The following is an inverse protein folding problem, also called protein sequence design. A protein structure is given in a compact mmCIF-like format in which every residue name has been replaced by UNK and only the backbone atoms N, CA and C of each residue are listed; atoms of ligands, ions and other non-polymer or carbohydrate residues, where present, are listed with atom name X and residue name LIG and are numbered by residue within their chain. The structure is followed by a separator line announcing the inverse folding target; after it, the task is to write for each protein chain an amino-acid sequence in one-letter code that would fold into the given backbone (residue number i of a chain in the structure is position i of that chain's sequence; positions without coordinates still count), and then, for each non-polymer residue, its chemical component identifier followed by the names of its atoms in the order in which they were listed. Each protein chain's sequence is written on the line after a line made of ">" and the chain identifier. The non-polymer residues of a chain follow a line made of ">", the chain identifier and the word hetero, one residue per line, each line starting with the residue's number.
data_IF_655135284351
#
_entry.id   IF_655135284351
#
_cell.length_a   1.000
_cell.length_b   1.000
_cell.length_c   1.000
_cell.angle_alpha   90.00
_cell.angle_beta   90.00
_cell.angle_gamma   90.00
#
_symmetry.space_group_name_H-M   'P 1'
#
loop_
_entity.id
_entity.type
_entity.pdbx_description
1 polymer ?
#
# COMPACT_ATOMS: atom_id res chain seq x y z
N UNK A 1 -3.73 -3.50 0.89
CA UNK A 1 -3.34 -3.22 -0.54
C UNK A 1 -3.63 -2.14 -1.19
N UNK A 2 -2.90 -0.87 -1.05
CA UNK A 2 -2.72 0.52 -2.20
C UNK A 2 -1.02 -0.29 -2.66
N UNK A 3 -1.54 1.16 -4.10
CA UNK A 3 -0.40 1.16 -5.25
C UNK A 3 0.36 2.69 -4.48
N UNK A 4 0.12 3.50 -3.79
CA UNK A 4 0.11 4.78 -3.80
C UNK A 4 0.71 5.02 -2.64
N UNK A 5 -0.14 4.46 -1.60
CA UNK A 5 -0.39 4.75 -0.16
C UNK A 5 1.65 4.87 0.45
N UNK A 6 1.83 3.25 -0.06
CA UNK A 6 3.01 3.35 0.79
C UNK A 6 4.24 4.09 -0.04
N UNK A 7 4.32 3.89 -1.08
CA UNK A 7 5.14 5.18 -1.95
C UNK A 7 4.70 6.89 -1.23
N UNK A 8 3.99 7.31 -1.04
CA UNK A 8 3.73 8.77 -0.30
C UNK A 8 4.06 8.47 0.82
N UNK A 9 3.84 7.72 1.64
CA UNK A 9 4.57 7.66 3.09
C UNK A 9 6.30 7.64 3.11
N UNK A 10 6.29 6.76 2.08
CA UNK A 10 7.94 6.71 1.77
C UNK A 10 8.85 8.06 1.21
N UNK A 11 7.97 8.88 0.62
CA UNK A 11 8.89 9.56 0.46
C UNK A 11 8.83 11.27 1.34
N UNK A 12 8.14 10.90 2.27
CA UNK A 12 7.89 12.01 3.29
C UNK A 12 9.42 11.62 4.25
N UNK A 13 10.30 10.27 4.07
CA UNK A 13 11.08 10.03 4.54
C UNK A 13 12.56 9.80 3.73
N UNK A 14 12.73 9.35 2.12
CA UNK A 14 13.37 9.18 1.45
C UNK A 14 13.22 9.33 -0.01
N UNK A 15 13.66 9.97 -0.40
CA UNK A 15 13.74 10.22 -2.18
C UNK A 15 14.74 9.36 -2.71
N UNK A 16 15.52 8.22 -2.26
CA UNK A 16 15.87 6.87 -2.61
C UNK A 16 14.76 6.20 -3.32
N UNK A 17 14.71 6.17 -4.72
CA UNK A 17 14.06 5.01 -5.29
C UNK A 17 14.35 3.81 -5.00
N UNK A 18 14.92 3.19 -4.54
CA UNK A 18 14.83 2.11 -3.93
C UNK A 18 14.39 1.63 -2.97
N UNK A 19 14.22 3.24 -1.95
CA UNK A 19 13.84 2.57 -0.43
C UNK A 19 12.59 2.83 -0.70
N UNK A 20 11.85 3.57 -1.49
CA UNK A 20 10.32 3.45 -2.17
C UNK A 20 10.00 2.41 -3.02
N UNK A 21 10.84 1.85 -3.59
CA UNK A 21 10.27 0.59 -4.13
C UNK A 21 10.20 -0.81 -2.94
N UNK A 22 10.87 -0.42 -2.14
CA UNK A 22 11.24 -1.55 -0.78
C UNK A 22 10.00 -1.04 -0.26
N UNK A 23 9.30 0.30 0.05
CA UNK A 23 8.18 0.17 0.76
C UNK A 23 6.86 -0.08 -0.04
N UNK A 24 7.20 -0.52 -1.56
CA UNK A 24 5.83 -0.75 -2.04
C UNK A 24 6.04 -2.26 -2.23
N UNK A 25 6.84 -3.18 -2.43
CA UNK A 25 7.83 -4.41 -2.29
C UNK A 25 6.72 -5.42 -2.00
N UNK A 26 6.55 -5.23 -0.42
CA UNK A 26 5.45 -5.95 -0.19
C UNK A 26 4.21 -6.45 -0.64
N UNK A 27 3.26 -5.30 -0.92
CA UNK A 27 2.01 -5.25 -1.79
C UNK A 27 2.14 -5.94 -3.23
N UNK A 28 3.13 -5.83 -3.85
CA UNK A 28 3.61 -6.34 -5.32
C UNK A 28 3.01 -7.60 -4.93
N UNK A 29 3.88 -7.97 -3.94
CA UNK A 29 4.86 -9.76 -3.81
C UNK A 29 3.37 -10.05 -2.99
N UNK A 30 2.13 -9.49 -2.63
CA UNK A 30 1.27 -10.40 -2.11
C UNK A 30 0.15 -9.76 -3.57
N UNK A 31 0.36 -9.38 -4.51
CA UNK A 31 -0.50 -8.95 -5.95
C UNK A 31 -0.20 -10.32 -6.80
N UNK A 32 1.26 -10.55 -6.10
CA UNK A 32 1.78 -11.31 -7.30
C UNK A 32 1.84 -12.87 -7.03
N UNK A 33 1.54 -13.26 -5.36
CA UNK A 33 1.24 -14.45 -4.85
C UNK A 33 2.44 -14.79 -4.39
N UNK A 34 3.54 -13.72 -4.63
CA UNK A 34 4.52 -14.36 -4.00
C UNK A 34 5.31 -13.97 -2.62
N UNK A 35 5.97 -15.26 -1.56
CA UNK A 35 5.87 -15.08 -0.42
C UNK A 35 7.55 -14.74 -0.02
N UNK A 36 8.11 -14.45 0.71
CA UNK A 36 9.19 -13.90 1.38
C UNK A 36 10.44 -13.24 0.50
N UNK A 37 9.30 -11.97 -0.30
CA UNK A 37 10.40 -11.26 -0.67
C UNK A 37 11.55 -10.54 0.50
N UNK A 38 12.80 -11.25 0.05
CA UNK A 38 13.98 -10.39 0.52
C UNK A 38 14.95 -9.57 -0.60
N UNK A 39 14.76 -8.21 -0.15
CA UNK A 39 16.35 -7.40 -1.13
C UNK A 39 17.11 -7.63 -0.40
N UNK A 40 18.11 -7.72 -1.36
CA UNK A 40 19.62 -8.17 -1.24
C UNK A 40 20.36 -7.06 -0.62
N UNK A 41 19.96 -5.95 -0.99
CA UNK A 41 20.37 -4.75 -1.07
C UNK A 41 19.57 -3.61 0.62
N UNK A 42 20.48 -3.18 1.37
CA UNK A 42 20.03 -2.52 2.46
C UNK A 42 19.13 -1.46 2.40
N UNK A 43 19.01 -0.90 1.32
CA UNK A 43 18.21 0.52 1.02
C UNK A 43 16.51 -0.18 0.73
N UNK A 44 16.73 -0.88 -0.27
CA UNK A 44 15.32 -1.53 -0.22
C UNK A 44 15.05 -2.80 0.61
N UNK A 45 15.71 -3.07 1.35
CA UNK A 45 15.42 -3.97 2.64
C UNK A 45 14.79 -3.10 3.53
N UNK A 46 15.90 -1.64 3.89
CA UNK A 46 15.06 -0.70 4.67
C UNK A 46 13.16 -0.11 4.62
N UNK A 47 13.71 0.11 2.99
CA UNK A 47 12.23 0.31 2.57
C UNK A 47 11.20 -0.80 3.16
N UNK A 48 11.23 -2.37 2.95
CA UNK A 48 10.29 -3.12 3.13
C UNK A 48 10.01 -3.21 4.71
N UNK A 49 10.85 -2.48 5.56
CA UNK A 49 11.06 -2.33 6.68
C UNK A 49 10.03 -1.38 7.54
N UNK A 50 10.15 -0.22 6.10
CA UNK A 50 8.92 0.81 6.62
C UNK A 50 7.95 0.70 6.13
N UNK A 51 7.39 -0.02 5.29
CA UNK A 51 6.37 -0.51 4.83
C UNK A 51 5.64 -1.29 5.63
N UNK A 52 6.16 -2.09 6.78
CA UNK A 52 5.24 -3.11 7.84
C UNK A 52 5.07 -2.04 8.52
N UNK A 53 5.75 -1.04 8.89
CA UNK A 53 5.39 -0.13 9.99
C UNK A 53 4.64 0.48 9.96
N UNK A 54 4.35 1.11 8.43
CA UNK A 54 3.35 2.42 8.29
C UNK A 54 1.85 1.81 8.04
N UNK A 55 1.94 0.69 7.15
CA UNK A 55 1.14 -0.57 7.18
C UNK A 55 0.48 -0.73 8.43
N UNK A 56 1.37 -1.13 9.56
CA UNK A 56 0.60 -0.90 10.97
C UNK A 56 0.02 -0.38 11.45
N UNK A 57 0.37 1.32 11.24
CA UNK A 57 0.12 2.56 11.82
C UNK A 57 -1.33 2.44 11.26
N UNK A 58 -1.50 2.98 9.77
CA UNK A 58 -2.74 2.99 8.67
C UNK A 58 -3.43 1.91 9.14
N UNK A 59 -3.67 0.61 9.53
CA UNK A 59 -4.26 -0.40 10.03
C UNK A 59 -4.63 -0.15 11.41
N UNK A 60 -4.00 1.05 12.16
CA UNK A 60 -4.38 1.38 13.43
C UNK A 60 -5.08 2.45 12.83
N UNK A 61 -5.72 3.35 12.10
CA UNK A 61 -6.39 4.70 12.52
C UNK A 61 -7.69 4.19 12.45
N UNK A 62 -8.41 4.86 13.48
CA UNK A 62 -9.57 4.96 13.68
C UNK A 62 -10.60 5.52 12.49
N UNK A 63 -9.96 6.42 11.48
CA UNK A 63 -10.80 6.52 9.95
C UNK A 63 -10.85 5.87 9.49
N UNK A 64 -9.48 5.00 8.96
CA UNK A 64 -9.77 3.47 8.25
C UNK A 64 -10.65 2.70 8.80
N UNK A 65 -11.07 2.21 10.33
CA UNK A 65 -12.15 0.96 10.86
C UNK A 65 -13.30 1.96 10.37
N UNK A 66 -13.78 3.02 10.46
CA UNK A 66 -14.80 3.55 10.71
C UNK A 66 -15.75 3.51 9.27
N UNK A 67 -14.47 4.24 8.12
CA UNK A 67 -14.57 4.11 6.74
C UNK A 67 -15.04 2.49 6.41
N UNK A 68 -14.00 1.60 6.46
CA UNK A 68 -14.29 0.16 5.95
C UNK A 68 -15.16 -0.31 6.71
N UNK A 69 -15.93 -0.20 8.12
CA UNK A 69 -16.56 -0.94 8.56
C UNK A 69 -17.93 -0.31 7.76
N UNK A 70 -18.32 0.88 7.95
CA UNK A 70 -19.52 1.48 6.67
C UNK A 70 -19.46 0.87 5.49
N UNK A 71 -18.49 0.96 4.74
CA UNK A 71 -18.26 0.33 3.66
C UNK A 71 -19.33 -1.26 3.24
N UNK A 72 -18.17 -2.52 4.92
CA UNK A 72 -19.08 -3.87 4.96
C UNK A 72 -20.32 -3.79 5.04
N UNK A 73 -20.34 -2.61 6.07
CA UNK A 73 -22.09 -2.70 6.68
C UNK A 73 -23.07 -2.69 5.55
N UNK A 74 -22.54 -1.30 4.36
CA UNK A 74 -23.09 -0.93 3.32
C UNK A 74 -23.43 -2.80 2.24
N UNK A 75 -22.58 -2.86 2.02
CA UNK A 75 -22.31 -3.83 1.30
C UNK A 75 -23.22 -5.29 1.69
N UNK A 76 -23.29 -5.52 2.79
CA UNK A 76 -23.84 -6.12 3.66
C UNK A 76 -25.50 -6.48 3.66
N UNK A 77 -25.97 -5.17 3.51
CA UNK A 77 -27.15 -4.64 3.16
C UNK A 77 -27.73 -4.50 1.79
N UNK A 78 -26.58 -4.72 1.15
CA UNK A 78 -26.66 -4.78 -0.42
C UNK A 78 -27.16 -6.27 -1.05
N UNK A 79 -26.76 -7.27 0.14
CA UNK A 79 -26.89 -8.66 -0.43
C UNK A 79 -25.62 -9.34 -0.44
N UNK A 80 -24.50 -8.44 0.19
CA UNK A 80 -23.33 -9.37 0.39
C UNK A 80 -23.16 -10.22 0.90
N UNK A 81 -22.41 -11.62 0.79
CA UNK A 81 -21.91 -12.04 1.85
C UNK A 81 -20.78 -11.47 2.47
N UNK A 82 -20.54 -11.97 3.73
CA UNK A 82 -19.98 -11.59 4.92
C UNK A 82 -18.32 -11.21 4.50
N UNK A 83 -17.45 -12.06 4.02
CA UNK A 83 -16.30 -12.77 3.64
C UNK A 83 -16.07 -11.37 2.20
N UNK A 84 -16.65 -11.46 1.33
CA UNK A 84 -16.18 -10.50 0.34
C UNK A 84 -17.09 -9.32 0.71
N UNK A 85 -17.95 -9.34 1.33
CA UNK A 85 -18.11 -7.42 1.72
C UNK A 85 -17.11 -7.11 3.03
N UNK A 86 -16.16 -7.96 3.52
CA UNK A 86 -15.08 -7.02 4.74
C UNK A 86 -13.46 -6.96 3.62
N UNK A 87 -13.91 -7.85 2.83
CA UNK A 87 -12.28 -7.71 1.87
C UNK A 87 -12.39 -6.58 1.18
N UNK A 88 -14.37 -6.27 0.31
CA UNK A 88 -14.18 -5.31 -0.09
C UNK A 88 -13.90 -3.61 0.43
N UNK A 89 -14.98 -3.57 1.66
CA UNK A 89 -15.11 -2.84 2.70
C UNK A 89 -14.15 -1.97 2.67
N UNK A 90 -12.56 -3.07 2.81
CA UNK A 90 -11.48 -2.92 3.58
C UNK A 90 -10.44 -2.00 2.19
N UNK A 91 -10.79 -2.54 0.72
CA UNK A 91 -9.46 -2.71 -0.10
C UNK A 91 -10.26 -1.29 -0.79
N UNK A 92 -11.57 -1.33 -0.83
CA UNK A 92 -12.27 0.08 -1.50
C UNK A 92 -11.37 1.34 -0.68
N UNK A 93 -11.76 1.28 0.48
CA UNK A 93 -10.64 2.98 0.89
C UNK A 93 -9.36 2.66 0.46
N UNK A 94 -8.47 2.00 0.37
CA UNK A 94 -7.13 2.04 -0.07
C UNK A 94 -7.36 2.60 -1.70
N UNK A 95 -8.08 1.97 -2.68
CA UNK A 95 -8.36 2.56 -3.90
C UNK A 95 -8.94 3.79 -4.10
N UNK A 96 -9.81 3.96 -3.14
CA UNK A 96 -10.06 5.52 -2.83
C UNK A 96 -9.17 6.41 -2.67
N UNK A 97 -7.92 6.09 -1.49
CA UNK A 97 -7.37 7.29 -1.25
C UNK A 97 -6.06 7.11 -2.60
N UNK A 98 -6.04 6.32 -3.11
CA UNK A 98 -4.89 5.77 -4.25
C UNK A 98 -5.90 7.03 -5.69
N UNK A 99 -6.85 7.01 -5.44
CA UNK A 99 -7.67 7.67 -6.45
C UNK A 99 -7.18 8.92 -6.52
N UNK A 100 -7.20 9.71 -4.79
CA UNK A 100 -6.87 11.04 -4.54
C UNK A 100 -5.27 11.39 -4.52
N UNK A 101 -4.41 10.28 -4.00
CA UNK A 101 -2.82 10.62 -4.49
C UNK A 101 -2.44 10.13 -6.18
N UNK A 102 -2.82 9.57 -6.96
CA UNK A 102 -2.63 9.64 -8.24
C UNK A 102 -2.68 11.19 -9.41
N UNK A 103 -3.22 11.84 -8.23
CA UNK A 103 -3.53 13.32 -8.84
C UNK A 103 -2.01 13.99 -7.79
N UNK A 104 -1.73 13.50 -7.63
CA UNK A 104 0.02 14.23 -6.95
C UNK A 104 0.80 13.79 -7.84
N UNK A 105 1.10 14.76 -8.84
CA UNK A 105 2.44 14.64 -10.00
C UNK A 105 3.55 14.04 -9.64
N UNK A 106 4.62 14.97 -8.45
CA UNK A 106 5.56 14.80 -7.80
C UNK A 106 5.63 12.93 -7.30
N UNK A 107 4.53 12.55 -6.84
CA UNK A 107 4.44 11.32 -6.09
C UNK A 107 4.33 10.24 -7.00
N UNK A 108 3.68 10.63 -8.40
CA UNK A 108 3.84 9.44 -9.43
C UNK A 108 4.91 9.20 -10.32
N UNK A 109 5.62 10.37 -10.47
CA UNK A 109 7.14 10.75 -11.04
C UNK A 109 7.88 9.27 -10.06
N UNK A 110 7.69 9.79 -8.70
CA UNK A 110 8.43 9.20 -7.37
C UNK A 110 8.33 7.67 -7.85
N UNK A 111 7.34 7.61 -7.53
CA UNK A 111 6.71 5.85 -7.88
C UNK A 111 6.98 5.21 -9.39
N UNK A 112 7.08 5.96 -10.46
CA UNK A 112 7.48 5.68 -11.54
C UNK A 112 9.07 5.08 -11.84
N UNK A 113 9.88 6.53 -10.70
CA UNK A 113 11.30 6.14 -11.02
C UNK A 113 11.80 5.28 -9.96
N UNK A 114 10.99 4.56 -9.06
CA UNK A 114 11.10 3.38 -8.27
C UNK A 114 11.12 2.05 -8.68
N UNK A 115 9.73 1.78 -9.85
CA UNK A 115 9.49 1.01 -10.59
C UNK A 115 10.89 0.67 -11.72
N UNK A 116 11.49 1.64 -12.14
CA UNK A 116 12.93 1.24 -12.95
C UNK A 116 14.03 0.76 -12.03
N UNK A 117 13.95 0.96 -10.91
CA UNK A 117 15.27 0.25 -9.92
C UNK A 117 15.02 -1.30 -10.31
N UNK A 118 16.56 -1.25 -10.65
CA UNK A 118 16.50 -2.95 -10.59
C UNK A 118 16.78 -3.74 -9.10
N UNK A 119 16.03 -4.94 -9.59
CA UNK A 119 16.48 -5.57 -8.03
C UNK A 119 17.16 -6.85 -7.86
N UNK A 120 17.98 -6.75 -7.35
CA UNK A 120 19.05 -8.15 -6.52
C UNK A 120 18.12 -8.76 -5.34
N UNK A 121 17.62 -9.46 -5.76
CA UNK A 121 16.80 -10.73 -4.68
C UNK A 121 17.44 -11.71 -4.70
#
# INVERSE_FOLDING_TARGET
>A
MNFLGHAAAARWHSSDPRFVLGAMLPDFAHMAGIRGVRPRDDVTAAGVAFHHRTDAAWHGCASFHVLSHAGTERLQGDGVGRGPALALGHVAIELLLDGVLADDRELTDDYAAALQVELEL
#
